data_IF_869991784734
#
_entry.id   IF_869991784734
#
_cell.length_a   1.000
_cell.length_b   1.000
_cell.length_c   1.000
_cell.angle_alpha   90.00
_cell.angle_beta   90.00
_cell.angle_gamma   90.00
#
_symmetry.space_group_name_H-M   'P 1'
#
loop_
_entity.id
_entity.type
_entity.pdbx_description
1 polymer ?
#
# COMPACT_ATOMS: atom_id res chain seq x y z
N UNK A 1 -59.58 57.36 -57.04
CA UNK A 1 -58.32 56.70 -57.81
C UNK A 1 -57.37 56.07 -57.29
N UNK A 2 -56.76 55.11 -57.68
CA UNK A 2 -55.47 54.71 -57.67
C UNK A 2 -54.38 55.32 -56.71
N UNK A 3 -53.20 54.99 -56.01
CA UNK A 3 -53.00 53.55 -55.50
C UNK A 3 -52.45 53.45 -53.83
N UNK A 4 -52.12 51.99 -54.09
CA UNK A 4 -51.26 51.52 -52.86
C UNK A 4 -51.09 51.65 -51.16
N UNK A 5 -51.21 51.09 -50.19
CA UNK A 5 -50.44 50.15 -50.01
C UNK A 5 -48.82 50.35 -49.33
N UNK A 6 -48.47 49.28 -47.76
CA UNK A 6 -47.89 49.97 -46.69
C UNK A 6 -48.27 49.64 -45.56
N UNK A 7 -47.97 47.79 -45.22
CA UNK A 7 -48.53 47.44 -44.21
C UNK A 7 -47.16 47.47 -42.97
N UNK A 8 -46.71 48.24 -42.36
CA UNK A 8 -45.75 47.85 -41.52
C UNK A 8 -46.00 46.85 -40.27
N UNK A 9 -45.56 45.59 -40.58
CA UNK A 9 -45.54 44.26 -39.80
C UNK A 9 -44.46 44.27 -38.47
N UNK A 10 -44.86 44.42 -37.26
CA UNK A 10 -44.09 44.44 -35.75
C UNK A 10 -43.31 43.64 -35.81
N UNK A 11 -41.51 43.38 -36.05
CA UNK A 11 -40.75 42.62 -35.99
C UNK A 11 -40.33 42.07 -34.47
N UNK A 12 -41.26 41.09 -33.80
CA UNK A 12 -41.01 40.30 -32.73
C UNK A 12 -39.95 39.51 -33.07
N UNK A 13 -38.82 40.06 -32.20
CA UNK A 13 -37.37 38.67 -32.33
C UNK A 13 -37.19 37.39 -31.61
N UNK A 14 -38.33 36.82 -31.68
CA UNK A 14 -38.07 35.42 -30.36
C UNK A 14 -36.35 35.19 -30.47
N UNK A 15 -36.18 34.64 -29.51
CA UNK A 15 -34.62 33.84 -29.48
C UNK A 15 -34.39 32.36 -29.74
N UNK A 16 -34.28 32.39 -31.39
CA UNK A 16 -34.04 31.03 -31.48
C UNK A 16 -32.64 30.47 -30.90
N UNK A 17 -32.62 29.04 -30.29
CA UNK A 17 -32.13 28.91 -29.59
C UNK A 17 -30.56 27.64 -30.57
N UNK A 18 -29.72 27.79 -30.25
CA UNK A 18 -28.55 27.03 -30.91
C UNK A 18 -28.93 25.41 -31.76
N UNK A 19 -28.73 25.52 -32.82
CA UNK A 19 -28.92 23.83 -33.34
C UNK A 19 -27.07 23.71 -33.33
N UNK A 20 -26.70 22.37 -31.62
CA UNK A 20 -25.41 21.55 -32.30
C UNK A 20 -25.47 21.00 -33.05
N UNK A 21 -24.53 21.06 -34.15
CA UNK A 21 -24.85 19.60 -35.57
C UNK A 21 -24.35 18.60 -34.45
N UNK A 22 -25.11 18.13 -34.50
CA UNK A 22 -24.51 16.15 -33.71
C UNK A 22 -23.42 15.15 -34.78
N UNK A 23 -22.01 15.57 -34.38
CA UNK A 23 -21.20 14.76 -34.95
C UNK A 23 -20.83 13.30 -33.22
N UNK A 24 -21.55 12.28 -33.53
CA UNK A 24 -21.82 11.37 -32.62
C UNK A 24 -20.33 10.72 -31.91
N UNK A 25 -20.29 11.23 -30.48
CA UNK A 25 -19.70 10.52 -29.91
C UNK A 25 -20.20 9.36 -28.19
N UNK A 26 -20.09 8.59 -29.27
CA UNK A 26 -20.95 7.57 -28.03
C UNK A 26 -20.86 7.31 -26.51
N UNK A 27 -21.27 7.22 -25.71
CA UNK A 27 -21.36 7.81 -24.15
C UNK A 27 -20.25 6.82 -23.61
N UNK A 28 -19.07 7.69 -23.55
CA UNK A 28 -18.09 7.78 -22.08
C UNK A 28 -18.43 7.81 -20.96
N UNK A 29 -18.98 6.78 -20.32
CA UNK A 29 -18.82 6.68 -18.73
C UNK A 29 -17.76 7.48 -18.19
N UNK A 30 -17.87 8.88 -17.26
CA UNK A 30 -17.00 9.02 -16.58
C UNK A 30 -16.24 7.60 -15.62
N UNK A 31 -15.16 7.78 -16.14
CA UNK A 31 -14.15 6.59 -15.92
C UNK A 31 -13.50 6.91 -14.56
N UNK A 32 -14.14 6.55 -13.67
CA UNK A 32 -13.00 6.53 -12.31
C UNK A 32 -11.41 6.46 -12.54
N UNK A 33 -10.69 7.20 -12.36
CA UNK A 33 -8.85 6.81 -12.45
C UNK A 33 -8.60 6.95 -10.82
N UNK A 34 -8.39 5.78 -10.40
CA UNK A 34 -7.85 6.34 -9.17
C UNK A 34 -6.78 6.23 -9.27
N UNK A 35 -5.86 7.53 -9.11
CA UNK A 35 -4.36 8.03 -9.39
C UNK A 35 -3.74 7.44 -8.33
N UNK A 36 -3.90 7.27 -7.08
CA UNK A 36 -2.96 6.72 -5.80
C UNK A 36 -3.73 6.07 -4.93
N UNK A 37 -3.48 4.63 -4.77
CA UNK A 37 -4.10 4.19 -3.30
C UNK A 37 -3.97 4.58 -2.02
N UNK A 38 -4.88 4.75 -1.31
CA UNK A 38 -4.65 5.31 -0.18
C UNK A 38 -3.80 4.36 0.85
N UNK A 39 -3.22 5.02 1.68
CA UNK A 39 -2.32 4.96 2.85
C UNK A 39 -2.52 3.79 3.56
N UNK A 40 -1.55 2.95 3.50
CA UNK A 40 -1.79 1.52 4.60
C UNK A 40 -2.14 1.99 5.99
N UNK A 41 -3.57 1.05 6.42
CA UNK A 41 -3.76 1.86 7.99
C UNK A 41 -3.16 0.94 8.89
N UNK A 42 -2.77 2.46 9.90
CA UNK A 42 -1.78 2.01 10.81
C UNK A 42 -2.10 0.63 11.63
N UNK A 43 -0.65 -0.09 12.03
CA UNK A 43 -0.64 -1.37 12.59
C UNK A 43 -1.78 -1.36 14.02
N UNK A 44 -2.45 -2.94 13.81
CA UNK A 44 -3.30 -3.03 15.14
C UNK A 44 -2.71 -3.25 16.79
N UNK A 45 -3.45 -2.57 17.43
CA UNK A 45 -2.88 -2.89 18.72
C UNK A 45 -2.42 -4.41 19.31
N UNK A 46 -1.57 -4.44 19.99
CA UNK A 46 -1.27 -5.68 20.63
C UNK A 46 -2.34 -6.34 21.16
N UNK A 47 -2.92 -7.33 21.24
CA UNK A 47 -3.75 -8.63 22.30
C UNK A 47 -3.55 -7.82 23.89
N UNK A 48 -4.18 -8.50 24.58
CA UNK A 48 -3.81 -8.19 26.30
C UNK A 48 -2.88 -10.03 26.11
N UNK A 49 -1.96 -9.21 27.63
CA UNK A 49 -1.51 -10.39 27.88
C UNK A 49 -2.60 -11.46 28.02
N UNK A 50 -1.80 -12.76 28.11
CA UNK A 50 -2.80 -13.66 28.82
C UNK A 50 -2.70 -13.61 30.00
N UNK A 51 -3.89 -14.20 30.67
CA UNK A 51 -3.82 -14.57 32.00
C UNK A 51 -2.85 -15.16 32.42
N UNK A 52 -2.78 -14.99 33.63
CA UNK A 52 -1.31 -15.96 34.93
C UNK A 52 -2.37 -16.98 35.18
N UNK A 53 -1.23 -18.00 35.19
CA UNK A 53 -1.65 -19.25 35.35
C UNK A 53 -2.07 -19.35 37.18
N UNK A 54 -3.10 -20.61 37.32
CA UNK A 54 -3.51 -20.93 38.23
C UNK A 54 -2.84 -21.21 39.30
N UNK A 55 -2.73 -20.71 40.52
CA UNK A 55 -1.48 -20.99 41.49
C UNK A 55 -1.84 -22.77 41.93
N UNK A 56 -0.55 -23.60 42.36
CA UNK A 56 -0.70 -24.40 41.95
C UNK A 56 -1.32 -25.62 43.57
N UNK A 57 -1.92 -26.82 43.49
CA UNK A 57 -2.49 -27.15 44.61
C UNK A 57 -1.93 -27.66 45.80
N UNK A 58 -2.29 -27.21 47.02
CA UNK A 58 -1.86 -27.18 48.28
C UNK A 58 -1.74 -28.59 48.39
N UNK A 59 -0.34 -29.27 48.47
CA UNK A 59 0.26 -30.51 48.99
C UNK A 59 -0.64 -31.43 50.14
N UNK A 60 -1.32 -32.38 49.42
CA UNK A 60 -2.20 -33.34 50.90
C UNK A 60 -1.48 -33.33 52.43
N UNK A 61 -2.49 -33.64 53.15
CA UNK A 61 -1.88 -33.48 54.57
C UNK A 61 -1.91 -34.91 54.61
N UNK A 62 -0.38 -35.20 55.51
CA UNK A 62 0.09 -36.44 55.92
C UNK A 62 -0.70 -37.46 56.46
N UNK A 63 -0.83 -38.75 56.41
CA UNK A 63 -2.07 -39.52 56.99
C UNK A 63 -1.33 -39.96 58.34
N UNK A 64 -2.77 -40.35 59.03
CA UNK A 64 -2.61 -40.38 60.40
C UNK A 64 -1.77 -41.62 60.63
N UNK A 65 -1.27 -41.28 62.20
CA UNK A 65 -0.25 -42.51 62.47
C UNK A 65 -1.53 -43.70 62.55
N UNK A 66 -0.97 -45.35 62.57
CA UNK A 66 -1.58 -45.97 62.93
C UNK A 66 -2.35 -46.30 64.37
N UNK A 67 -3.42 -46.58 64.49
CA UNK A 67 -3.83 -47.14 66.02
C UNK A 67 -3.55 -47.79 66.87
N UNK A 68 -2.76 -47.42 68.35
CA UNK A 68 -1.96 -48.24 69.19
C UNK A 68 -2.50 -49.92 69.34
N UNK A 69 -2.11 -51.02 69.61
CA UNK A 69 -2.84 -52.43 69.55
C UNK A 69 -3.69 -52.73 71.12
N UNK A 70 -4.78 -52.81 71.61
CA UNK A 70 -4.95 -52.85 72.58
C UNK A 70 -4.42 -54.03 73.24
N UNK A 71 -4.59 -53.56 75.02
CA UNK A 71 -4.27 -54.59 75.74
C UNK A 71 -5.61 -55.36 76.17
N UNK A 72 -4.74 -57.15 76.49
CA UNK A 72 -5.19 -57.95 77.01
C UNK A 72 -6.49 -57.82 78.46
N UNK A 73 -6.79 -58.78 78.18
CA UNK A 73 -8.16 -59.22 79.22
C UNK A 73 -7.64 -59.81 80.45
N UNK A 74 -7.60 -58.77 81.61
CA UNK A 74 -8.06 -59.51 82.91
C UNK A 74 -8.58 -61.09 83.63
N UNK A 75 -7.85 -61.52 84.66
CA UNK A 75 -8.68 -63.00 84.49
C UNK A 75 -9.95 -62.57 85.40
N UNK A 76 -10.47 -64.03 85.70
CA UNK A 76 -12.19 -64.19 86.69
C UNK A 76 -11.47 -64.59 87.88
N UNK A 77 -12.46 -63.63 88.97
CA UNK A 77 -12.56 -64.05 90.12
C UNK A 77 -13.46 -65.10 90.91
N UNK A 78 -12.14 -65.31 91.95
CA UNK A 78 -13.29 -66.97 92.82
C UNK A 78 -13.94 -66.74 93.79
N UNK A 79 -14.89 -67.41 94.21
CA UNK A 79 -16.09 -67.16 94.78
C UNK A 79 -15.56 -67.18 96.79
N UNK A 80 -16.18 -66.66 97.45
CA UNK A 80 -15.99 -66.80 98.97
C UNK A 80 -16.92 -67.43 99.62
N UNK A 81 -16.48 -67.80 101.10
CA UNK A 81 -17.14 -69.21 102.00
C UNK A 81 -16.82 -68.98 103.24
N UNK A 82 -17.31 -69.16 104.04
CA UNK A 82 -18.73 -69.26 104.77
C UNK A 82 -18.91 -68.58 106.26
N UNK A 83 -19.30 -68.00 107.00
CA UNK A 83 -19.80 -67.89 108.61
C UNK A 83 -18.89 -66.98 109.20
N UNK A 84 -19.99 -66.06 110.15
CA UNK A 84 -20.84 -66.72 110.95
C UNK A 84 -22.09 -65.31 110.54
N UNK A 85 -23.23 -65.75 111.43
CA UNK A 85 -24.73 -65.16 110.41
C UNK A 85 -25.14 -64.02 111.33
N UNK A 86 -25.90 -62.98 110.58
CA UNK A 86 -26.56 -61.90 110.73
C UNK A 86 -27.00 -61.50 109.00
N UNK A 87 -28.40 -60.57 109.18
CA UNK A 87 -29.34 -60.86 107.99
C UNK A 87 -29.08 -60.75 106.86
N UNK A 88 -29.65 -60.98 105.84
CA UNK A 88 -29.45 -60.95 104.41
C UNK A 88 -30.13 -59.60 103.82
N UNK A 89 -29.41 -58.90 102.93
CA UNK A 89 -28.48 -58.90 101.73
C UNK A 89 -28.58 -57.77 100.81
N UNK A 90 -27.65 -57.97 100.02
CA UNK A 90 -28.07 -57.43 98.23
C UNK A 90 -26.31 -58.03 97.62
N UNK A 91 -26.77 -57.99 96.37
CA UNK A 91 -25.73 -59.13 95.11
C UNK A 91 -24.45 -58.01 94.53
N UNK A 92 -23.86 -58.55 94.68
CA UNK A 92 -22.61 -58.29 94.17
C UNK A 92 -21.83 -59.14 93.12
N UNK A 93 -22.76 -58.87 91.86
CA UNK A 93 -22.29 -58.40 90.69
C UNK A 93 -21.34 -58.97 89.83
N UNK A 94 -21.66 -58.41 88.07
CA UNK A 94 -21.01 -59.26 87.03
C UNK A 94 -19.39 -59.16 87.04
N UNK A 95 -18.76 -60.19 87.07
CA UNK A 95 -17.06 -59.43 86.55
C UNK A 95 -16.86 -58.97 85.53
N UNK A 96 -15.66 -58.84 84.70
CA UNK A 96 -14.76 -58.49 84.12
C UNK A 96 -15.47 -57.64 82.89
N UNK A 97 -14.84 -56.51 83.11
CA UNK A 97 -13.40 -56.52 82.09
C UNK A 97 -12.14 -55.53 82.19
N UNK A 98 -11.16 -56.24 82.08
CA UNK A 98 -9.67 -55.66 82.24
C UNK A 98 -9.65 -54.52 81.74
N UNK A 99 -8.68 -53.29 82.41
CA UNK A 99 -8.53 -52.05 82.13
C UNK A 99 -7.94 -51.62 80.90
N UNK A 100 -8.67 -50.95 80.26
CA UNK A 100 -8.41 -50.09 79.05
C UNK A 100 -6.81 -49.23 78.91
N UNK A 101 -6.30 -50.38 78.12
CA UNK A 101 -4.38 -49.82 78.46
C UNK A 101 -4.34 -48.27 78.03
N UNK A 102 -3.18 -47.84 78.65
CA UNK A 102 -2.93 -46.01 78.39
C UNK A 102 -2.49 -45.92 77.20
N UNK A 103 -3.23 -44.69 76.67
CA UNK A 103 -3.24 -43.83 75.55
C UNK A 103 -1.69 -43.89 75.03
N UNK A 104 -0.90 -44.60 73.84
CA UNK A 104 0.44 -43.94 73.81
C UNK A 104 0.70 -42.50 73.24
N UNK A 105 1.66 -41.63 73.54
CA UNK A 105 2.38 -40.61 73.20
C UNK A 105 1.91 -40.62 71.86
N UNK A 106 1.08 -38.76 71.39
CA UNK A 106 1.00 -38.86 70.19
C UNK A 106 2.40 -39.08 69.10
N UNK A 107 2.25 -39.89 68.03
CA UNK A 107 3.32 -39.51 67.09
C UNK A 107 3.70 -38.31 66.68
N UNK A 108 4.76 -38.36 65.90
CA UNK A 108 5.81 -37.18 65.68
C UNK A 108 5.34 -36.49 64.84
N UNK A 109 4.99 -35.26 64.53
CA UNK A 109 4.09 -34.16 63.89
C UNK A 109 4.57 -34.87 62.42
N UNK A 110 4.19 -35.34 61.28
CA UNK A 110 4.68 -35.61 59.89
C UNK A 110 5.40 -33.88 59.73
N UNK A 111 6.54 -34.56 58.35
CA UNK A 111 7.28 -33.98 58.11
C UNK A 111 6.21 -32.64 57.20
N UNK A 112 6.61 -31.67 56.49
CA UNK A 112 5.48 -31.06 55.74
C UNK A 112 5.66 -31.58 54.47
N UNK A 113 4.76 -32.24 53.39
CA UNK A 113 4.74 -31.96 52.50
C UNK A 113 5.69 -31.01 50.79
N UNK A 114 6.48 -31.69 50.08
CA UNK A 114 7.37 -31.26 49.51
C UNK A 114 6.31 -29.91 48.94
N UNK A 115 7.00 -28.91 48.39
CA UNK A 115 6.16 -27.38 47.75
C UNK A 115 5.54 -27.94 46.26
N UNK A 116 4.25 -27.99 45.93
CA UNK A 116 3.75 -28.23 44.81
C UNK A 116 4.49 -27.89 43.42
N UNK A 117 4.50 -28.30 42.30
CA UNK A 117 4.86 -28.35 41.38
C UNK A 117 4.69 -26.65 40.80
N UNK A 118 5.61 -26.17 40.07
CA UNK A 118 5.19 -24.90 39.62
C UNK A 118 3.66 -24.50 38.29
N UNK A 119 2.87 -23.83 38.93
CA UNK A 119 1.71 -23.91 37.72
C UNK A 119 2.47 -23.95 36.27
N UNK A 120 1.70 -24.17 35.49
CA UNK A 120 1.03 -24.62 34.05
C UNK A 120 1.48 -23.01 33.46
N UNK A 121 2.57 -22.80 32.15
CA UNK A 121 2.81 -21.01 31.70
C UNK A 121 1.42 -20.96 31.55
N UNK A 122 1.02 -19.56 31.55
CA UNK A 122 0.36 -18.49 31.24
C UNK A 122 -0.34 -18.71 29.93
N UNK A 123 -1.42 -19.10 29.02
CA UNK A 123 -1.99 -19.14 27.86
C UNK A 123 -1.10 -17.82 27.25
N UNK A 124 -0.51 -18.35 26.11
CA UNK A 124 -0.39 -17.57 24.91
C UNK A 124 -1.12 -16.57 24.56
N UNK A 125 -1.33 -15.02 25.18
CA UNK A 125 -1.75 -13.98 24.37
C UNK A 125 -2.59 -13.88 23.24
N UNK A 126 -4.01 -13.48 23.30
CA UNK A 126 -4.63 -12.93 21.49
C UNK A 126 -4.10 -12.46 20.59
N UNK A 127 -4.32 -12.77 19.31
CA UNK A 127 -4.17 -11.92 18.26
C UNK A 127 -4.11 -11.11 18.22
N UNK A 128 -3.27 -9.61 18.19
CA UNK A 128 -3.78 -8.49 18.22
C UNK A 128 -5.27 -8.37 17.05
N UNK A 129 -5.52 -6.99 17.16
CA UNK A 129 -6.81 -6.87 16.41
C UNK A 129 -6.50 -6.60 14.32
N UNK A 130 -7.46 -6.35 14.15
CA UNK A 130 -6.42 -6.02 12.54
C UNK A 130 -6.79 -4.31 12.77
N UNK A 131 -5.81 -4.12 12.02
CA UNK A 131 -5.52 -2.24 12.25
C UNK A 131 -6.80 -1.96 11.38
N UNK A 132 -6.99 -0.74 11.38
CA UNK A 132 -8.44 -0.21 10.52
C UNK A 132 -8.01 -0.44 9.02
N UNK A 133 -9.12 -0.16 8.20
CA UNK A 133 -8.63 -0.15 6.57
C UNK A 133 -8.26 1.25 6.22
N UNK A 134 -7.52 1.32 5.61
CA UNK A 134 -6.98 2.09 5.19
C UNK A 134 -7.96 3.51 4.53
N UNK A 135 -7.65 4.73 4.31
CA UNK A 135 -8.58 5.35 3.65
C UNK A 135 -8.35 5.09 2.37
N UNK A 136 -10.21 5.42 1.70
CA UNK A 136 -10.28 5.20 0.24
C UNK A 136 -8.79 6.85 -0.16
N UNK A 137 -8.01 5.82 -1.71
CA UNK A 137 -7.57 6.80 -2.17
C UNK A 137 -8.68 7.84 -2.67
N UNK A 138 -8.14 9.28 -3.24
CA UNK A 138 -9.04 10.19 -3.45
C UNK A 138 -9.31 9.77 -4.95
N UNK A 139 -10.36 9.49 -5.32
CA UNK A 139 -11.29 9.33 -6.77
C UNK A 139 -11.78 10.51 -6.97
N UNK A 140 -10.99 11.05 -7.45
CA UNK A 140 -11.90 12.17 -8.20
C UNK A 140 -12.36 12.01 -9.20
N UNK A 141 -13.86 12.26 -9.53
CA UNK A 141 -14.42 11.94 -11.17
C UNK A 141 -14.16 13.31 -11.48
N UNK A 142 -13.64 12.70 -12.82
CA UNK A 142 -13.22 14.11 -13.72
C UNK A 142 -12.20 14.95 -13.73
N UNK A 143 -11.25 14.23 -12.82
CA UNK A 143 -9.38 14.68 -12.52
C UNK A 143 -9.23 13.94 -14.32
N UNK A 144 -9.02 15.08 -15.36
CA UNK A 144 -8.16 14.83 -16.15
C UNK A 144 -6.71 14.31 -15.41
N UNK A 145 -6.33 13.40 -16.20
CA UNK A 145 -4.96 12.94 -16.27
C UNK A 145 -4.57 12.99 -17.46
N UNK A 146 -3.81 14.17 -17.63
CA UNK A 146 -3.11 14.42 -18.74
C UNK A 146 -2.04 13.65 -19.31
N UNK A 147 -2.48 12.43 -20.27
CA UNK A 147 -1.23 11.79 -20.81
C UNK A 147 -0.76 11.82 -22.02
N UNK A 148 0.28 12.73 -21.89
CA UNK A 148 1.35 13.50 -22.53
C UNK A 148 2.26 12.55 -23.14
N UNK A 149 2.30 12.07 -24.09
CA UNK A 149 4.19 10.74 -24.03
C UNK A 149 4.05 11.02 -25.75
N UNK A 150 5.11 11.22 -26.54
CA UNK A 150 5.81 10.72 -27.43
C UNK A 150 7.00 9.97 -27.32
N UNK A 151 7.14 8.83 -28.67
CA UNK A 151 8.41 8.50 -29.34
C UNK A 151 8.53 8.11 -30.72
N UNK A 152 9.87 8.99 -31.08
CA UNK A 152 9.57 9.13 -32.99
C UNK A 152 11.07 8.60 -33.56
N UNK A 153 11.37 7.82 -34.45
CA UNK A 153 12.39 7.95 -35.06
C UNK A 153 12.11 8.49 -36.48
N UNK A 154 13.51 8.25 -36.86
CA UNK A 154 13.77 9.57 -38.33
C UNK A 154 13.71 7.92 -39.48
N UNK A 155 13.04 8.22 -40.36
CA UNK A 155 13.78 7.01 -41.74
C UNK A 155 14.85 7.84 -42.70
N UNK A 156 15.44 9.01 -42.50
CA UNK A 156 16.50 9.33 -43.29
C UNK A 156 17.23 9.44 -42.99
N UNK A 157 18.54 9.28 -43.40
CA UNK A 157 19.90 10.33 -43.02
C UNK A 157 19.84 11.79 -43.33
N UNK A 158 20.82 12.43 -42.74
CA UNK A 158 21.28 13.75 -43.13
C UNK A 158 19.70 14.59 -43.27
N UNK A 159 19.02 14.55 -42.20
CA UNK A 159 18.01 15.53 -42.69
C UNK A 159 18.13 17.43 -42.87
N UNK A 160 17.26 18.02 -42.91
CA UNK A 160 17.92 19.50 -43.48
C UNK A 160 18.07 20.45 -42.12
N UNK A 161 19.54 20.88 -42.44
CA UNK A 161 20.14 22.00 -41.51
C UNK A 161 19.11 23.24 -41.16
N UNK A 162 19.40 23.53 -39.43
CA UNK A 162 19.00 25.21 -39.38
C UNK A 162 17.38 25.04 -38.84
N UNK A 163 16.73 23.71 -39.43
CA UNK A 163 14.93 23.65 -39.14
C UNK A 163 14.73 22.35 -38.38
N UNK A 164 13.35 22.37 -38.34
CA UNK A 164 13.08 20.90 -37.15
C UNK A 164 13.18 20.11 -38.07
N UNK A 165 14.26 18.76 -37.13
CA UNK A 165 14.41 17.44 -37.89
C UNK A 165 12.82 16.89 -37.85
N UNK A 166 12.25 16.48 -38.66
CA UNK A 166 11.19 15.46 -39.09
C UNK A 166 11.06 14.05 -38.88
N UNK A 167 11.31 13.43 -37.43
CA UNK A 167 11.21 12.15 -36.90
C UNK A 167 9.54 11.71 -37.55
N UNK A 168 9.58 10.86 -38.81
CA UNK A 168 8.51 10.84 -39.15
C UNK A 168 7.96 8.78 -39.03
N UNK A 169 8.71 8.38 -38.22
CA UNK A 169 8.31 6.75 -37.76
C UNK A 169 8.19 7.03 -36.69
N UNK A 170 6.60 7.32 -36.52
CA UNK A 170 6.12 7.13 -34.39
C UNK A 170 5.97 5.68 -34.97
N UNK A 171 6.91 5.66 -33.34
CA UNK A 171 6.51 4.30 -31.91
C UNK A 171 5.38 4.69 -31.71
N UNK A 172 5.24 5.63 -30.90
CA UNK A 172 4.05 6.17 -30.15
C UNK A 172 3.75 7.47 -29.86
N UNK A 173 2.77 8.52 -29.65
CA UNK A 173 2.08 9.91 -29.51
C UNK A 173 0.58 9.81 -28.66
N UNK A 174 0.64 9.49 -27.86
CA UNK A 174 -0.68 9.66 -27.01
C UNK A 174 -0.88 11.00 -26.82
N UNK A 175 -2.19 10.93 -27.28
CA UNK A 175 -2.50 12.92 -26.92
C UNK A 175 -2.23 13.54 -28.47
N UNK A 176 -1.38 13.01 -29.44
CA UNK A 176 -1.12 13.15 -30.56
C UNK A 176 -0.18 14.43 -30.10
N UNK A 177 0.53 15.13 -29.32
CA UNK A 177 0.85 16.45 -29.47
C UNK A 177 2.14 16.28 -30.05
N UNK A 178 3.18 15.65 -30.40
CA UNK A 178 3.95 15.57 -31.58
C UNK A 178 3.34 15.52 -33.19
N UNK A 179 3.85 16.19 -33.99
CA UNK A 179 3.63 16.80 -35.25
C UNK A 179 4.53 16.15 -36.17
N UNK A 180 4.98 14.85 -36.81
CA UNK A 180 5.41 14.47 -37.80
C UNK A 180 5.71 15.33 -38.97
N UNK A 181 4.96 16.14 -39.19
CA UNK A 181 4.98 16.93 -40.43
C UNK A 181 5.66 17.77 -40.69
N UNK A 182 5.90 18.39 -39.00
CA UNK A 182 6.76 20.11 -38.70
C UNK A 182 7.96 19.30 -38.07
N UNK A 183 8.02 18.35 -37.12
CA UNK A 183 8.98 17.70 -36.36
C UNK A 183 9.03 18.15 -35.23
N UNK A 184 7.72 19.38 -34.79
CA UNK A 184 7.86 19.65 -33.07
C UNK A 184 6.78 18.83 -32.39
N UNK A 185 7.38 18.74 -31.00
CA UNK A 185 6.04 18.79 -30.14
C UNK A 185 5.46 20.23 -29.28
N UNK A 186 4.69 20.18 -28.75
CA UNK A 186 3.45 20.95 -29.18
C UNK A 186 2.72 21.00 -27.45
N UNK A 187 3.09 21.75 -26.46
CA UNK A 187 2.80 21.40 -25.27
C UNK A 187 0.85 22.09 -25.03
N UNK A 188 0.43 20.94 -24.68
CA UNK A 188 -1.37 21.27 -24.15
C UNK A 188 -1.21 21.49 -22.81
N UNK A 189 -0.54 21.25 -21.69
CA UNK A 189 -0.72 20.65 -20.53
C UNK A 189 0.44 21.26 -20.07
N UNK A 190 0.43 22.56 -19.31
CA UNK A 190 1.36 23.47 -18.51
C UNK A 190 2.08 22.02 -17.31
N UNK A 191 3.27 22.30 -16.89
CA UNK A 191 3.85 21.03 -16.47
C UNK A 191 5.01 20.96 -16.48
N UNK A 192 5.54 19.65 -15.52
CA UNK A 192 7.25 19.36 -15.94
C UNK A 192 7.51 18.46 -17.10
N UNK A 193 8.22 18.40 -17.82
CA UNK A 193 8.49 17.63 -19.07
C UNK A 193 10.02 16.87 -18.92
N UNK A 194 10.08 15.71 -19.38
CA UNK A 194 11.15 14.98 -20.14
C UNK A 194 11.47 14.68 -21.18
N UNK A 195 12.68 15.19 -21.49
CA UNK A 195 13.21 14.84 -23.26
C UNK A 195 14.21 14.17 -23.35
N UNK A 196 14.15 13.41 -24.34
CA UNK A 196 15.55 12.58 -24.12
C UNK A 196 15.83 12.28 -25.62
N UNK A 197 16.60 12.24 -25.94
CA UNK A 197 17.07 11.96 -27.74
C UNK A 197 18.62 10.56 -27.71
N UNK A 198 18.41 9.74 -28.77
CA UNK A 198 19.58 8.94 -28.81
C UNK A 198 19.93 8.93 -30.46
N UNK A 199 20.78 9.69 -30.68
CA UNK A 199 21.24 9.88 -32.59
C UNK A 199 22.40 9.02 -33.08
N UNK A 200 21.90 8.36 -33.40
CA UNK A 200 23.12 7.60 -34.33
C UNK A 200 23.47 8.10 -35.78
N UNK A 201 25.26 8.82 -35.45
CA UNK A 201 25.91 9.20 -36.14
C UNK A 201 27.04 8.54 -37.17
N UNK A 202 27.02 8.76 -38.74
CA UNK A 202 27.80 8.09 -39.14
C UNK A 202 28.62 9.30 -40.55
N UNK A 203 29.51 9.20 -40.93
CA UNK A 203 30.30 9.61 -41.56
C UNK A 203 30.51 11.22 -41.75
N UNK A 204 30.21 12.00 -40.60
CA UNK A 204 30.04 13.64 -40.37
C UNK A 204 29.91 13.81 -38.75
N UNK A 205 30.69 14.84 -38.14
CA UNK A 205 30.30 15.18 -36.83
C UNK A 205 28.89 15.62 -36.78
N UNK A 206 28.58 15.44 -35.39
CA UNK A 206 27.12 16.19 -35.03
C UNK A 206 27.01 17.02 -34.36
N UNK A 207 26.32 18.49 -34.83
CA UNK A 207 25.94 18.99 -33.80
C UNK A 207 24.06 20.00 -33.70
N UNK A 208 23.51 18.95 -32.65
CA UNK A 208 22.34 18.71 -32.80
C UNK A 208 21.70 19.23 -31.21
N UNK A 209 20.65 20.09 -31.33
CA UNK A 209 20.19 21.01 -30.08
C UNK A 209 18.98 20.78 -30.11
N UNK A 210 18.28 20.71 -28.83
CA UNK A 210 17.31 20.40 -27.99
C UNK A 210 16.47 22.12 -27.36
N UNK A 211 15.38 22.08 -29.08
CA UNK A 211 14.99 23.71 -28.69
C UNK A 211 13.96 23.88 -28.23
N UNK A 212 13.63 25.10 -27.18
CA UNK A 212 11.98 25.37 -26.91
C UNK A 212 11.83 27.14 -27.48
N UNK A 213 10.99 27.10 -28.21
CA UNK A 213 10.71 28.23 -28.30
C UNK A 213 11.58 29.01 -29.40
N UNK A 214 12.18 28.77 -30.23
CA UNK A 214 13.56 29.17 -30.98
C UNK A 214 14.85 29.65 -29.87
N UNK A 215 14.52 29.00 -28.65
CA UNK A 215 15.85 28.91 -27.38
C UNK A 215 16.60 27.60 -27.53
N UNK A 216 17.84 27.17 -27.24
CA UNK A 216 18.40 25.86 -27.46
C UNK A 216 18.33 25.76 -25.72
N UNK A 217 18.16 24.85 -25.21
CA UNK A 217 17.96 23.94 -23.85
C UNK A 217 19.07 23.16 -23.90
N UNK A 218 19.47 22.42 -24.85
CA UNK A 218 20.46 21.46 -25.04
C UNK A 218 21.25 21.85 -26.19
N UNK A 219 22.61 21.65 -26.28
CA UNK A 219 23.58 21.30 -27.32
C UNK A 219 24.43 20.51 -26.95
N UNK A 220 24.26 19.46 -28.36
CA UNK A 220 25.07 17.88 -28.28
C UNK A 220 25.93 18.08 -28.92
N UNK A 221 27.39 17.47 -29.09
CA UNK A 221 28.40 18.12 -30.08
C UNK A 221 29.20 16.73 -30.00
N UNK A 222 29.16 16.11 -31.53
CA UNK A 222 29.51 14.75 -31.12
C UNK A 222 30.74 14.35 -32.51
N UNK A 223 31.94 14.26 -32.18
CA UNK A 223 33.08 14.14 -33.51
C UNK A 223 33.52 13.23 -34.16
N UNK A 224 32.38 12.22 -34.91
CA UNK A 224 32.88 11.12 -35.88
C UNK A 224 34.28 11.26 -36.25
N UNK A 225 34.95 10.44 -36.32
CA UNK A 225 36.27 10.00 -37.06
C UNK A 225 36.57 9.03 -37.73
N UNK A 226 35.40 8.08 -38.14
CA UNK A 226 35.40 7.59 -39.26
C UNK A 226 34.03 6.02 -39.32
N UNK A 227 33.37 5.89 -38.20
CA UNK A 227 32.79 4.95 -37.90
C UNK A 227 31.46 5.69 -37.45
N UNK A 228 30.55 4.39 -37.05
CA UNK A 228 29.38 4.68 -36.55
C UNK A 228 29.34 5.17 -34.63
N UNK A 229 28.87 6.06 -34.37
CA UNK A 229 28.84 6.68 -33.31
C UNK A 229 27.11 6.96 -32.54
N UNK A 230 27.31 6.88 -31.16
CA UNK A 230 25.68 7.44 -30.73
C UNK A 230 25.95 8.95 -29.94
N UNK A 231 25.37 9.68 -29.76
CA UNK A 231 25.38 10.71 -29.43
C UNK A 231 23.63 10.85 -28.55
N UNK A 232 23.77 10.98 -27.31
CA UNK A 232 22.32 11.45 -26.69
C UNK A 232 22.21 12.39 -25.87
N UNK A 233 21.11 12.70 -25.78
CA UNK A 233 20.90 13.88 -24.38
C UNK A 233 19.65 13.86 -24.05
N UNK A 234 19.41 14.20 -22.92
CA UNK A 234 18.20 14.41 -21.72
C UNK A 234 18.01 15.74 -21.19
N UNK A 235 17.08 16.45 -20.77
CA UNK A 235 16.37 17.26 -19.69
C UNK A 235 15.22 17.30 -19.48
N UNK A 236 14.98 18.01 -18.14
CA UNK A 236 13.70 18.36 -17.48
C UNK A 236 13.46 19.76 -18.08
N UNK A 237 12.60 20.19 -18.00
CA UNK A 237 12.08 21.09 -18.55
C UNK A 237 10.29 21.97 -17.67
N UNK A 238 10.10 22.71 -17.45
CA UNK A 238 8.90 23.47 -17.64
C UNK A 238 8.38 23.87 -19.03
N UNK A 239 7.07 23.69 -19.36
CA UNK A 239 6.36 24.41 -20.15
C UNK A 239 5.12 24.87 -19.98
N UNK A 240 4.51 25.67 -20.83
CA UNK A 240 3.52 26.31 -20.78
C UNK A 240 2.81 25.87 -22.19
N UNK A 241 1.18 25.89 -21.94
CA UNK A 241 0.44 25.80 -23.07
C UNK A 241 1.21 26.51 -24.51
N UNK A 242 1.22 25.60 -25.56
CA UNK A 242 1.50 26.16 -26.78
C UNK A 242 3.25 26.08 -27.22
N UNK A 243 4.03 26.49 -25.78
CA UNK A 243 5.21 25.69 -26.05
C UNK A 243 5.65 24.84 -26.79
N UNK A 244 6.15 24.94 -27.88
CA UNK A 244 7.01 24.38 -29.27
C UNK A 244 8.02 23.61 -28.39
N UNK A 245 8.29 21.93 -28.82
CA UNK A 245 9.85 21.97 -28.32
C UNK A 245 10.16 20.91 -29.55
N UNK A 246 11.41 20.75 -29.80
CA UNK A 246 12.09 20.12 -31.03
C UNK A 246 13.47 19.55 -31.13
N UNK A 247 13.92 19.12 -32.37
CA UNK A 247 15.48 18.97 -32.28
C UNK A 247 15.81 19.76 -33.88
N UNK A 248 17.18 19.97 -33.43
CA UNK A 248 17.50 20.82 -34.92
C UNK A 248 19.05 20.47 -34.99
N UNK A 249 19.84 19.92 -36.02
CA UNK A 249 20.89 20.61 -36.41
C UNK A 249 21.50 22.16 -36.66
N UNK A 250 22.13 22.80 -35.76
CA UNK A 250 22.06 23.93 -35.45
C UNK A 250 23.67 24.77 -35.91
N UNK A 251 24.80 23.64 -36.65
CA UNK A 251 25.49 24.11 -36.82
C UNK A 251 26.08 23.80 -38.68
N UNK A 252 26.62 24.27 -39.09
CA UNK A 252 26.33 24.02 -41.11
C UNK A 252 27.41 22.53 -41.02
N UNK A 253 27.21 21.71 -41.97
CA UNK A 253 27.88 20.73 -42.27
C UNK A 253 28.52 19.39 -40.79
N UNK A 254 28.06 20.25 -39.57
CA UNK A 254 27.98 19.05 -38.43
C UNK A 254 27.10 17.98 -38.50
N UNK A 255 25.57 17.61 -39.68
CA UNK A 255 25.06 17.20 -39.71
C UNK A 255 25.30 15.17 -39.85
N UNK A 256 25.81 14.89 -38.85
CA UNK A 256 26.02 13.96 -39.22
C UNK A 256 24.92 12.28 -38.95
N UNK A 257 23.64 12.99 -38.30
CA UNK A 257 22.96 12.24 -38.16
C UNK A 257 22.17 11.26 -39.40
N UNK A 258 21.96 10.27 -39.04
CA UNK A 258 21.95 9.01 -39.23
C UNK A 258 20.68 7.63 -38.73
N UNK A 259 20.43 7.25 -40.07
CA UNK A 259 18.93 6.34 -39.88
C UNK A 259 19.60 5.28 -41.15
N UNK A 260 19.33 3.68 -40.74
CA UNK A 260 19.20 2.79 -41.59
C UNK A 260 18.01 1.78 -41.19
N UNK A 261 17.10 1.47 -42.09
CA UNK A 261 15.86 0.25 -41.45
C UNK A 261 16.12 -0.90 -41.12
N UNK A 262 17.57 -1.07 -41.37
CA UNK A 262 17.65 -2.54 -40.79
C UNK A 262 18.78 -2.72 -39.69
N UNK A 263 19.34 -1.78 -39.29
CA UNK A 263 20.03 -2.09 -37.79
C UNK A 263 20.60 -0.40 -37.36
N UNK A 264 20.00 0.63 -37.58
CA UNK A 264 19.87 1.88 -37.05
C UNK A 264 19.31 3.23 -36.58
N UNK A 265 18.40 3.05 -35.83
CA UNK A 265 17.78 4.30 -35.24
C UNK A 265 18.55 5.04 -35.04
N UNK A 266 17.56 6.66 -35.18
CA UNK A 266 17.86 7.60 -34.36
C UNK A 266 16.40 8.08 -34.17
N UNK A 267 16.18 8.43 -32.82
CA UNK A 267 15.70 8.64 -31.76
C UNK A 267 15.17 9.94 -30.90
N UNK A 268 13.72 10.29 -30.66
CA UNK A 268 13.22 11.41 -30.10
C UNK A 268 12.13 11.30 -29.37
N UNK A 269 12.61 11.20 -27.79
CA UNK A 269 10.87 11.01 -26.70
C UNK A 269 10.75 11.94 -26.11
N UNK A 270 9.77 12.44 -25.57
CA UNK A 270 9.34 13.42 -24.43
C UNK A 270 7.66 13.35 -23.89
N UNK A 271 7.84 13.06 -22.56
CA UNK A 271 6.85 12.80 -21.89
C UNK A 271 6.42 13.95 -20.71
N UNK A 272 5.10 13.80 -20.26
CA UNK A 272 4.90 14.34 -18.77
C UNK A 272 5.13 13.51 -17.23
N UNK A 273 6.21 14.39 -16.52
CA UNK A 273 6.14 13.77 -15.62
C UNK A 273 5.17 14.67 -14.13
N UNK A 274 5.07 16.06 -14.09
CA UNK A 274 3.76 16.35 -13.47
C UNK A 274 3.38 17.70 -14.44
N UNK A 275 2.02 17.17 -14.22
CA UNK A 275 0.98 17.92 -14.59
C UNK A 275 0.80 19.60 -13.53
N UNK A 276 0.83 20.69 -14.33
CA UNK A 276 0.16 22.01 -12.79
C UNK A 276 -1.02 21.49 -12.74
N UNK A 277 -0.93 21.39 -11.05
CA UNK A 277 -2.22 21.39 -10.35
C UNK A 277 -3.22 22.18 -10.78
N UNK A 278 -2.96 23.10 -10.56
CA UNK A 278 -3.31 24.78 -10.42
C UNK A 278 -4.59 25.07 -11.79
N UNK A 279 -3.31 24.55 -12.70
CA UNK A 279 -4.19 24.84 -13.81
C UNK A 279 -5.15 23.39 -14.42
N UNK A 280 -5.45 22.28 -13.99
CA UNK A 280 -6.14 21.13 -14.18
C UNK A 280 -7.39 21.52 -13.04
N UNK A 281 -7.41 21.80 -11.91
CA UNK A 281 -8.22 22.34 -11.03
C UNK A 281 -9.01 23.19 -11.84
N UNK A 282 -8.12 24.19 -12.37
CA UNK A 282 -9.15 25.08 -13.05
C UNK A 282 -9.84 25.13 -14.16
N UNK A 283 -9.12 24.00 -14.83
CA UNK A 283 -9.95 23.44 -16.12
C UNK A 283 -11.46 23.00 -15.40
N UNK A 284 -10.74 21.94 -14.42
CA UNK A 284 -12.46 21.38 -14.12
C UNK A 284 -13.48 21.88 -13.63
N UNK A 285 -13.36 23.40 -12.74
CA UNK A 285 -14.15 24.29 -12.41
C UNK A 285 -15.01 25.12 -13.74
N UNK A 286 -13.85 25.01 -14.96
CA UNK A 286 -14.90 26.21 -16.36
C UNK A 286 -16.27 24.67 -16.72
N UNK A 287 -15.66 23.45 -16.34
CA UNK A 287 -16.66 22.47 -16.54
C UNK A 287 -17.59 21.89 -15.92
N UNK A 288 -17.88 22.36 -14.32
CA UNK A 288 -18.86 22.11 -13.45
C UNK A 288 -20.33 22.60 -13.60
#
# INVERSE_FOLDING_TARGET
MWLLVGVFGLCFCPCTAAQHLVGGAKGATPRLVCSVPGAPGLPGKPGPGGPTGPHGDIGLPGRDGRDGRKGEKGEKGVAGVKGRVGPTGKMGQRGERGPAGKRGPGGPQGDGGPLGSGGPQGKKGEKGQRGPRGTPGICRCGSLVPKVAFSVGITTSYPAERVPIKFNKVLFNEGSHYNPQTGKFICAYPGVYFFSYDITLANKHLAIGLVQNGQYRIKTFDANTGNHDVASGSTIMYLNPEDEVWLEIFYTDQNGLFADPGWADSLFSGFLLYADNNYLDALSEDYA
#
